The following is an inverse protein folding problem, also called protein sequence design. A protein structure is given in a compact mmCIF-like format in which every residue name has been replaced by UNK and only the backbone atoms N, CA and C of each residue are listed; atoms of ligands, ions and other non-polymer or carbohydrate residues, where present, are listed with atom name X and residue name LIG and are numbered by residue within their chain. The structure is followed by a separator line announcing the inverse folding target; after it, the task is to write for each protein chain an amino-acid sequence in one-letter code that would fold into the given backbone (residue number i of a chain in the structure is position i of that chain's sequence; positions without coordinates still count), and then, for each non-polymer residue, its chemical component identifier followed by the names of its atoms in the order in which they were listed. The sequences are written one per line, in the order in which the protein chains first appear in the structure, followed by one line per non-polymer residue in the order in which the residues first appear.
data_IF_208987502373
#
_entry.id   IF_208987502373
#
_cell.length_a   1.000
_cell.length_b   1.000
_cell.length_c   1.000
_cell.angle_alpha   90.00
_cell.angle_beta   90.00
_cell.angle_gamma   90.00
#
_symmetry.space_group_name_H-M   'P 1'
#
loop_
_entity.id
_entity.type
_entity.pdbx_description
1 polymer ?
#
# COMPACT_ATOMS: atom_id res chain seq x y z
N UNK A 1 16.38 12.46 3.46
CA UNK A 1 17.81 12.04 4.26
C UNK A 1 17.79 13.26 5.06
N UNK A 2 17.94 14.30 4.96
CA UNK A 2 18.81 15.62 5.78
C UNK A 2 17.70 15.54 6.84
N UNK A 3 16.53 15.77 7.26
CA UNK A 3 16.17 15.62 8.52
C UNK A 3 15.97 14.21 8.89
N UNK A 4 16.05 13.25 8.53
CA UNK A 4 16.11 12.00 9.20
C UNK A 4 17.40 12.23 9.50
N UNK A 5 18.40 12.28 9.33
CA UNK A 5 19.64 12.49 9.88
C UNK A 5 19.95 13.22 10.64
N UNK A 6 18.96 14.39 10.84
CA UNK A 6 18.77 15.28 12.28
C UNK A 6 18.41 14.80 13.40
N UNK A 7 16.99 14.25 13.44
CA UNK A 7 16.41 13.32 14.39
C UNK A 7 17.34 12.42 14.93
N UNK A 8 18.20 11.43 14.05
CA UNK A 8 18.84 10.90 14.48
C UNK A 8 20.17 11.61 15.40
N UNK A 9 20.38 12.66 15.28
CA UNK A 9 21.56 13.10 15.60
C UNK A 9 20.91 13.88 16.97
N UNK A 10 19.52 14.40 16.95
CA UNK A 10 19.18 14.47 18.06
C UNK A 10 18.32 13.58 19.05
N UNK A 11 18.31 12.26 18.76
CA UNK A 11 18.54 11.20 19.58
C UNK A 11 19.72 11.17 20.23
N UNK A 12 21.30 10.98 19.74
CA UNK A 12 22.20 11.32 19.96
C UNK A 12 22.53 11.65 20.92
N UNK A 13 21.84 12.87 21.14
CA UNK A 13 22.62 14.08 21.79
C UNK A 13 21.50 13.81 22.67
N UNK A 14 20.63 12.89 23.38
CA UNK A 14 19.79 12.55 24.58
C UNK A 14 20.20 11.24 25.13
N UNK A 15 20.92 10.80 24.96
CA UNK A 15 21.27 8.89 25.32
C UNK A 15 21.54 9.32 27.03
N UNK A 16 21.99 10.12 27.64
CA UNK A 16 22.37 10.12 29.68
C UNK A 16 21.01 9.44 29.90
N UNK A 17 19.54 9.90 29.67
CA UNK A 17 18.74 8.85 30.19
C UNK A 17 18.16 8.13 29.51
N UNK A 18 18.75 7.20 28.20
CA UNK A 18 18.07 6.49 27.49
C UNK A 18 18.57 4.73 28.21
N UNK A 19 17.66 4.04 27.73
CA UNK A 19 18.01 2.57 28.49
C UNK A 19 19.06 1.97 27.69
N UNK A 20 19.98 1.06 28.07
CA UNK A 20 20.95 0.62 27.10
C UNK A 20 20.42 0.17 25.38
N UNK A 21 19.21 -0.38 25.61
CA UNK A 21 18.06 -1.10 24.44
C UNK A 21 17.96 0.11 23.55
N UNK A 22 17.85 0.97 24.08
CA UNK A 22 16.84 2.40 23.40
C UNK A 22 18.54 2.97 22.46
N UNK A 23 19.86 2.91 23.45
CA UNK A 23 20.84 3.45 23.02
C UNK A 23 21.15 2.73 21.73
N UNK A 24 21.26 1.00 21.79
CA UNK A 24 21.50 0.09 21.02
C UNK A 24 20.49 0.41 19.68
N UNK A 25 19.15 0.63 20.04
CA UNK A 25 18.05 1.39 18.30
C UNK A 25 18.73 2.08 18.05
N UNK A 26 19.12 3.35 18.44
CA UNK A 26 19.41 4.58 18.38
C UNK A 26 20.81 4.64 17.04
N UNK A 27 21.62 3.46 17.82
CA UNK A 27 22.96 3.28 16.94
C UNK A 27 22.68 2.64 15.77
N UNK A 28 21.95 1.41 15.62
CA UNK A 28 21.15 0.59 14.41
C UNK A 28 20.81 1.43 13.69
N UNK A 29 19.87 2.55 14.07
CA UNK A 29 18.98 3.39 12.89
C UNK A 29 20.50 4.54 12.32
N UNK A 30 21.19 4.84 12.81
CA UNK A 30 22.14 5.80 12.57
C UNK A 30 22.98 5.37 11.73
N UNK A 31 23.25 3.75 11.24
CA UNK A 31 24.16 3.80 9.94
C UNK A 31 23.02 3.97 8.67
N UNK A 32 21.86 3.94 8.98
CA UNK A 32 20.97 4.37 8.01
C UNK A 32 21.04 5.73 7.37
N UNK A 33 21.34 6.69 8.39
CA UNK A 33 20.65 7.84 7.97
C UNK A 33 22.05 8.71 8.02
N UNK A 34 23.25 8.94 7.31
CA UNK A 34 24.27 9.45 7.02
C UNK A 34 24.03 11.22 6.53
N UNK A 35 25.04 12.42 7.08
CA UNK A 35 25.51 13.44 6.55
C UNK A 35 25.24 13.59 5.00
N UNK A 36 26.14 13.05 4.84
CA UNK A 36 26.21 13.24 3.08
C UNK A 36 25.40 12.09 2.45
N UNK A 37 24.05 12.26 2.36
CA UNK A 37 23.56 11.41 1.40
C UNK A 37 22.82 11.46 -0.18
N UNK A 38 23.58 10.28 -0.34
CA UNK A 38 23.66 10.25 -2.12
C UNK A 38 22.21 8.85 -2.80
N UNK A 39 21.75 9.42 -3.21
CA UNK A 39 20.65 8.53 -3.38
C UNK A 39 20.74 7.09 -4.04
N UNK A 40 22.11 7.19 -4.90
CA UNK A 40 23.04 6.03 -5.30
C UNK A 40 23.44 4.74 -4.25
N UNK A 41 24.06 5.64 -2.88
CA UNK A 41 24.62 4.96 -1.89
C UNK A 41 23.43 4.42 -0.76
N UNK A 42 22.09 4.52 -1.19
CA UNK A 42 21.01 4.15 -0.42
C UNK A 42 20.83 2.67 -0.42
N UNK A 43 21.70 1.73 -0.91
CA UNK A 43 21.20 0.45 -1.05
C UNK A 43 22.48 0.02 -0.03
N UNK A 44 23.76 0.48 0.09
CA UNK A 44 24.38 0.04 0.84
C UNK A 44 24.35 0.18 1.89
N UNK A 45 23.52 1.58 2.69
CA UNK A 45 23.05 2.39 4.21
C UNK A 45 21.94 1.27 4.42
N UNK A 46 21.00 0.59 3.62
CA UNK A 46 19.51 -0.32 3.90
C UNK A 46 20.65 -1.45 4.32
N UNK A 47 21.65 -1.56 3.75
CA UNK A 47 21.97 -2.98 3.78
C UNK A 47 23.17 -2.79 5.03
N UNK A 48 23.51 -1.98 5.48
CA UNK A 48 24.63 -1.50 7.04
C UNK A 48 23.20 -1.41 7.76
N UNK A 49 22.02 -1.08 7.70
CA UNK A 49 21.16 -1.38 8.78
C UNK A 49 20.60 -2.44 8.85
N UNK A 50 20.37 -2.98 8.12
CA UNK A 50 19.66 -4.67 8.45
C UNK A 50 20.84 -5.51 8.54
N UNK A 51 22.28 -5.09 8.45
CA UNK A 51 23.10 -5.83 9.80
C UNK A 51 23.13 -5.26 11.25
N UNK A 52 22.61 -4.00 11.65
CA UNK A 52 23.03 -3.88 13.01
C UNK A 52 21.76 -4.03 13.52
N UNK A 53 20.35 -4.31 12.75
CA UNK A 53 19.36 -5.22 12.98
C UNK A 53 19.14 -6.36 13.35
N UNK A 54 20.18 -6.94 12.42
CA UNK A 54 20.23 -8.28 12.95
C UNK A 54 21.19 -8.65 13.54
N UNK A 55 21.87 -7.99 14.35
CA UNK A 55 23.22 -7.48 15.42
C UNK A 55 22.13 -7.53 16.99
N UNK A 56 21.38 -6.36 16.60
CA UNK A 56 20.78 -6.08 17.29
C UNK A 56 19.46 -6.91 17.77
N UNK A 57 18.34 -7.60 16.95
CA UNK A 57 18.18 -8.60 16.85
C UNK A 57 18.43 -10.07 17.80
N UNK A 58 19.45 -10.41 17.55
CA UNK A 58 19.88 -11.73 18.13
C UNK A 58 20.71 -11.13 19.49
N UNK A 59 20.89 -9.57 19.80
CA UNK A 59 20.98 -9.52 21.28
C UNK A 59 19.93 -9.65 22.55
N UNK A 60 18.61 -9.33 21.48
CA UNK A 60 17.32 -8.63 21.93
C UNK A 60 16.33 -9.48 21.17
N UNK A 61 16.48 -11.09 21.30
CA UNK A 61 15.78 -12.09 20.80
C UNK A 61 14.15 -12.22 21.48
N UNK A 62 13.59 -11.87 22.46
CA UNK A 62 12.71 -12.03 22.77
C UNK A 62 11.80 -10.47 23.18
N UNK A 63 12.47 -9.49 22.49
CA UNK A 63 11.99 -8.12 21.88
C UNK A 63 11.34 -8.56 20.75
N UNK A 64 9.97 -8.60 20.49
CA UNK A 64 9.38 -8.57 19.16
C UNK A 64 9.43 -7.72 18.41
N UNK A 65 9.00 -6.79 18.85
CA UNK A 65 9.29 -5.18 18.20
C UNK A 65 10.75 -5.39 17.45
N UNK A 66 12.01 -5.32 17.89
CA UNK A 66 13.19 -5.27 17.56
C UNK A 66 12.84 -6.36 16.32
N UNK A 67 12.71 -7.56 16.44
CA UNK A 67 12.77 -8.39 15.50
C UNK A 67 12.08 -8.05 14.48
N UNK A 68 11.51 -7.94 14.25
CA UNK A 68 9.82 -7.15 13.56
C UNK A 68 10.22 -5.75 13.55
N UNK A 69 11.66 -5.12 13.55
CA UNK A 69 11.98 -4.08 12.49
C UNK A 69 13.62 -4.27 12.08
N UNK A 70 14.15 -5.85 12.43
CA UNK A 70 14.73 -5.94 11.54
C UNK A 70 14.16 -6.98 10.06
N UNK A 71 12.82 -7.33 10.29
CA UNK A 71 11.92 -7.92 9.58
C UNK A 71 11.96 -6.47 8.37
N UNK A 72 11.91 -5.51 8.77
CA UNK A 72 11.49 -3.90 8.05
C UNK A 72 13.11 -3.72 7.68
N UNK A 73 13.64 -4.04 8.12
CA UNK A 73 15.35 -3.33 7.72
C UNK A 73 15.56 -4.70 6.21
N UNK A 74 15.07 -6.06 6.54
CA UNK A 74 15.33 -6.98 5.26
C UNK A 74 14.47 -6.48 4.21
N UNK A 75 12.93 -5.77 4.73
CA UNK A 75 11.95 -5.62 3.44
C UNK A 75 12.68 -4.06 2.41
N UNK A 76 13.30 -3.85 3.27
CA UNK A 76 13.83 -2.30 2.84
C UNK A 76 15.21 -2.84 1.27
N UNK A 77 15.80 -3.84 1.79
CA UNK A 77 16.76 -4.59 0.80
C UNK A 77 15.47 -5.28 -0.35
N UNK A 78 14.60 -5.25 -0.43
CA UNK A 78 13.11 -5.99 -1.85
C UNK A 78 13.18 -4.67 -2.25
N UNK A 79 12.94 -5.24 -3.54
CA UNK A 79 12.55 -3.91 -4.68
C UNK A 79 10.85 -4.18 -4.35
N UNK A 80 10.40 -2.92 -4.39
CA UNK A 80 9.36 -2.49 -4.01
C UNK A 80 8.32 -2.53 -5.10
N UNK A 81 8.88 -3.15 -6.39
CA UNK A 81 7.46 -3.63 -7.21
C UNK A 81 8.17 -4.98 -8.00
N UNK A 82 7.19 -6.07 -8.48
CA UNK A 82 7.79 -6.85 -9.49
C UNK A 82 7.48 -8.49 -8.08
N UNK A 83 7.73 -9.34 -9.20
CA UNK A 83 6.95 -10.89 -8.30
C UNK A 83 8.73 -11.02 -7.14
N UNK A 84 8.40 -11.97 -6.46
CA UNK A 84 9.64 -12.44 -5.42
C UNK A 84 9.42 -13.37 -5.65
N UNK A 85 10.74 -14.51 -5.63
CA UNK A 85 10.77 -15.71 -5.86
C UNK A 85 10.68 -15.90 -4.51
N UNK A 86 10.81 -17.00 -3.63
CA UNK A 86 10.21 -17.75 -2.99
C UNK A 86 11.69 -18.59 -2.71
N UNK A 87 12.36 -19.01 -4.03
CA UNK A 87 13.60 -19.46 -4.04
C UNK A 87 14.96 -18.20 -3.32
N UNK A 88 15.01 -17.22 -3.55
CA UNK A 88 15.56 -15.85 -3.83
C UNK A 88 15.85 -16.03 -1.67
N UNK A 89 17.35 -16.45 -1.36
CA UNK A 89 17.68 -16.52 0.16
C UNK A 89 17.28 -15.15 1.11
N UNK A 90 17.14 -13.67 0.59
CA UNK A 90 16.72 -12.32 1.28
C UNK A 90 14.79 -13.16 1.34
N UNK A 91 14.12 -13.15 0.11
CA UNK A 91 12.65 -13.73 0.68
C UNK A 91 12.32 -14.58 1.72
N UNK A 92 13.16 -15.35 1.45
CA UNK A 92 13.24 -16.37 2.54
C UNK A 92 13.33 -16.03 4.03
N UNK A 93 14.74 -15.31 4.02
CA UNK A 93 14.81 -14.76 5.54
C UNK A 93 14.00 -13.91 5.83
N UNK A 94 13.59 -12.97 4.97
CA UNK A 94 12.46 -11.76 5.77
C UNK A 94 11.05 -12.74 6.13
N UNK A 95 11.03 -13.42 4.95
CA UNK A 95 9.51 -14.38 5.95
C UNK A 95 9.73 -15.13 7.21
N UNK A 96 11.21 -15.61 7.07
CA UNK A 96 11.35 -16.55 8.68
C UNK A 96 11.83 -15.65 9.58
N UNK A 97 11.93 -14.45 9.57
CA UNK A 97 12.21 -13.51 10.54
C UNK A 97 10.86 -13.17 10.90
N UNK A 98 9.78 -12.58 10.03
CA UNK A 98 8.16 -12.32 10.74
C UNK A 98 7.44 -13.55 11.11
N UNK A 99 7.38 -14.41 10.24
CA UNK A 99 7.24 -15.77 11.07
C UNK A 99 7.38 -15.66 12.32
N UNK A 100 8.96 -16.12 12.77
CA UNK A 100 9.16 -16.28 14.36
C UNK A 100 8.45 -15.32 15.28
N UNK A 101 7.79 -13.89 14.79
CA UNK A 101 7.24 -12.96 15.79
C UNK A 101 5.96 -13.60 15.54
N UNK A 102 5.43 -13.89 13.98
CA UNK A 102 3.96 -14.37 14.47
C UNK A 102 3.56 -15.56 15.40
N UNK A 103 4.59 -16.52 15.04
CA UNK A 103 4.89 -17.91 15.99
C UNK A 103 4.45 -17.54 17.51
N UNK A 104 4.99 -16.45 18.17
CA UNK A 104 4.95 -16.23 19.35
C UNK A 104 3.72 -15.03 19.51
N UNK A 105 3.30 -14.23 18.47
CA UNK A 105 2.31 -13.51 18.75
C UNK A 105 1.44 -12.91 17.07
N UNK A 106 0.58 -13.93 17.16
CA UNK A 106 -0.09 -13.70 15.69
C UNK A 106 -0.76 -12.19 15.68
N UNK A 107 -1.36 -11.91 16.75
CA UNK A 107 -1.70 -10.26 16.95
C UNK A 107 -1.03 -8.90 16.53
N UNK A 108 0.68 -9.35 16.57
CA UNK A 108 1.27 -8.54 16.24
C UNK A 108 1.34 -7.54 15.27
N UNK A 109 0.95 -6.40 15.44
CA UNK A 109 0.65 -5.44 13.96
C UNK A 109 1.66 -4.97 13.09
N UNK A 110 2.91 -4.64 13.57
CA UNK A 110 4.19 -4.35 12.54
C UNK A 110 4.57 -6.15 12.23
N UNK A 111 4.48 -6.91 12.87
CA UNK A 111 4.87 -8.28 11.91
C UNK A 111 3.97 -8.27 10.88
N UNK A 112 2.56 -8.77 11.09
CA UNK A 112 1.41 -9.02 10.46
C UNK A 112 1.27 -7.45 8.94
N UNK A 113 1.26 -6.39 9.28
CA UNK A 113 1.74 -5.13 8.45
C UNK A 113 2.89 -5.49 7.53
N UNK A 114 3.61 -5.98 7.36
CA UNK A 114 5.12 -6.97 7.16
C UNK A 114 4.94 -7.65 6.14
N UNK A 115 4.38 -8.83 6.88
CA UNK A 115 4.30 -9.91 6.25
C UNK A 115 3.23 -9.56 4.95
N UNK A 116 2.08 -9.21 5.25
CA UNK A 116 0.91 -8.93 4.08
C UNK A 116 1.80 -8.28 2.77
N UNK A 117 3.19 -7.21 3.02
CA UNK A 117 3.50 -6.79 2.09
C UNK A 117 4.49 -7.45 1.41
N UNK A 118 5.03 -8.39 2.28
CA UNK A 118 5.89 -9.74 1.56
C UNK A 118 5.83 -10.33 0.90
N UNK A 119 4.39 -11.31 1.31
CA UNK A 119 3.82 -12.01 0.74
C UNK A 119 2.82 -11.81 -0.85
N UNK A 120 2.45 -10.71 -0.47
CA UNK A 120 1.49 -10.14 -1.76
C UNK A 120 1.72 -10.01 -3.40
N UNK A 121 3.20 -9.84 -3.55
CA UNK A 121 4.17 -10.19 -5.09
C UNK A 121 4.29 -11.60 -5.48
N UNK A 122 4.13 -12.76 -4.14
CA UNK A 122 4.55 -14.12 -3.95
C UNK A 122 4.28 -14.84 -4.64
N UNK A 123 3.97 -16.39 -4.63
CA UNK A 123 2.87 -17.45 -5.44
C UNK A 123 2.27 -17.79 -4.45
N UNK A 124 2.52 -17.27 -3.08
CA UNK A 124 1.74 -17.60 -1.74
C UNK A 124 1.11 -16.66 -0.68
N UNK A 125 0.16 -15.85 -1.24
CA UNK A 125 -0.58 -14.75 -0.48
C UNK A 125 -0.94 -15.13 0.61
N UNK A 126 -1.47 -16.40 0.32
CA UNK A 126 -2.36 -17.14 2.10
C UNK A 126 -1.47 -16.89 2.85
N UNK A 127 -0.16 -17.27 2.76
CA UNK A 127 0.46 -17.21 3.94
C UNK A 127 0.33 -15.87 5.42
N UNK A 128 -0.20 -15.19 4.93
CA UNK A 128 -0.77 -13.74 5.43
C UNK A 128 -2.12 -13.26 5.72
N UNK A 129 -2.94 -14.94 5.14
CA UNK A 129 -4.60 -14.97 5.55
C UNK A 129 -4.45 -14.91 7.22
N UNK A 130 -4.08 -15.19 7.89
CA UNK A 130 -3.87 -15.34 9.49
C UNK A 130 -4.14 -13.37 10.14
N UNK A 131 -3.04 -13.26 9.43
CA UNK A 131 -2.77 -11.79 9.89
C UNK A 131 -3.80 -10.45 9.21
N UNK A 132 -4.45 -11.22 8.04
CA UNK A 132 -5.33 -10.26 7.47
C UNK A 132 -6.72 -10.59 8.26
N UNK A 133 -6.75 -11.74 8.67
CA UNK A 133 -8.03 -11.45 9.65
C UNK A 133 -8.06 -10.60 10.45
N UNK A 134 -7.02 -9.90 11.20
CA UNK A 134 -6.63 -9.52 12.92
C UNK A 134 -6.67 -7.90 12.44
N UNK A 135 -5.55 -8.16 11.92
CA UNK A 135 -4.56 -6.70 11.64
C UNK A 135 -5.79 -5.43 11.30
N UNK A 136 -6.72 -5.48 10.40
CA UNK A 136 -7.60 -4.47 10.57
C UNK A 136 -8.12 -4.05 11.59
N UNK A 137 -8.50 -4.27 12.62
CA UNK A 137 -8.88 -4.29 13.86
C UNK A 137 -8.03 -3.65 15.08
N UNK A 138 -7.04 -4.07 14.87
CA UNK A 138 -5.73 -3.68 15.90
C UNK A 138 -5.47 -2.44 16.37
N UNK A 139 -5.14 -1.61 15.06
CA UNK A 139 -5.36 -0.05 15.51
C UNK A 139 -6.48 0.61 14.59
N UNK A 140 -7.79 0.66 15.25
CA UNK A 140 -8.71 1.64 15.39
C UNK A 140 -8.63 2.95 14.96
N UNK A 141 -8.66 3.83 13.52
CA UNK A 141 -8.34 4.87 12.94
C UNK A 141 -7.48 5.14 12.33
N UNK A 142 -6.29 3.81 12.03
CA UNK A 142 -5.45 3.74 11.48
C UNK A 142 -5.76 3.39 10.13
N UNK A 143 -6.07 4.48 9.04
CA UNK A 143 -6.99 3.66 7.67
C UNK A 143 -6.03 3.02 7.29
N UNK A 144 -4.33 3.14 7.08
CA UNK A 144 -3.73 2.20 6.66
C UNK A 144 -3.94 0.80 6.91
N UNK A 145 -3.65 0.25 8.54
CA UNK A 145 -3.69 -0.64 8.92
C UNK A 145 -4.96 -1.19 8.48
N UNK A 146 -6.05 -0.37 8.62
CA UNK A 146 -7.35 -1.42 7.79
C UNK A 146 -7.78 -1.42 6.75
N UNK A 147 -6.59 -1.00 5.68
CA UNK A 147 -7.18 -1.38 4.59
C UNK A 147 -6.33 -2.33 4.24
N UNK A 148 -4.95 -2.64 5.07
CA UNK A 148 -3.78 -3.60 4.77
C UNK A 148 -4.52 -4.96 4.48
N UNK A 149 -5.41 -5.70 5.19
CA UNK A 149 -6.22 -7.30 4.78
C UNK A 149 -6.23 -6.98 3.10
N UNK A 150 -6.39 -6.11 2.90
CA UNK A 150 -7.64 -5.84 1.31
C UNK A 150 -6.05 -6.53 0.12
N UNK A 151 -4.63 -6.50 0.94
CA UNK A 151 -3.64 -6.67 -0.57
C UNK A 151 -3.67 -8.38 -0.24
N UNK A 152 -3.90 -9.23 0.67
CA UNK A 152 -3.82 -10.87 0.61
C UNK A 152 -5.60 -10.68 0.30
N UNK A 153 -6.61 -10.65 0.17
CA UNK A 153 -7.83 -10.75 0.15
C UNK A 153 -7.84 -10.17 -1.37
N UNK A 154 -7.62 -9.62 -2.20
CA UNK A 154 -7.37 -9.49 -3.20
C UNK A 154 -6.32 -10.69 -4.30
N UNK A 155 -5.44 -10.87 -3.87
CA UNK A 155 -4.57 -11.46 -4.35
C UNK A 155 -5.22 -13.42 -4.20
N UNK A 156 -6.01 -13.53 -3.10
CA UNK A 156 -6.77 -14.86 -2.29
C UNK A 156 -8.35 -14.52 -3.74
N UNK A 157 -8.85 -13.46 -4.38
CA UNK A 157 -9.28 -13.42 -5.09
C UNK A 157 -10.97 -13.51 -4.25
N UNK A 158 -10.59 -13.06 -2.63
CA UNK A 158 -11.43 -12.98 -1.62
C UNK A 158 -12.22 -11.20 -1.50
N UNK A 159 -12.83 -10.86 -2.93
CA UNK A 159 -12.99 -9.62 -3.06
C UNK A 159 -14.09 -9.02 -2.00
N UNK A 160 -14.83 -9.31 -1.40
CA UNK A 160 -16.06 -9.20 -0.54
C UNK A 160 -15.01 -8.68 0.72
N UNK A 161 -14.11 -9.37 1.16
CA UNK A 161 -13.33 -9.16 2.28
C UNK A 161 -12.64 -7.82 2.22
N UNK A 162 -11.83 -7.48 0.76
CA UNK A 162 -11.07 -6.71 0.06
C UNK A 162 -12.23 -5.52 0.44
N UNK A 163 -13.18 -5.73 0.18
CA UNK A 163 -14.10 -4.58 -0.08
C UNK A 163 -14.46 -4.07 1.27
N UNK A 164 -14.66 -5.36 2.33
CA UNK A 164 -14.89 -4.63 4.13
C UNK A 164 -14.11 -4.20 4.29
N UNK A 165 -12.23 -4.45 4.37
CA UNK A 165 -11.43 -3.77 4.95
C UNK A 165 -11.01 -2.50 4.17
N UNK A 166 -11.06 -2.13 2.85
CA UNK A 166 -11.39 -0.72 2.13
C UNK A 166 -12.60 -0.17 2.62
N UNK A 167 -13.45 -0.26 2.78
CA UNK A 167 -14.38 0.63 3.16
C UNK A 167 -14.53 0.95 4.61
N UNK A 168 -14.01 0.04 6.02
CA UNK A 168 -13.10 0.31 7.09
C UNK A 168 -12.41 1.75 6.65
N UNK A 169 -11.13 1.46 6.15
CA UNK A 169 -10.61 2.16 5.41
C UNK A 169 -10.76 3.68 5.18
N UNK A 170 -11.27 3.70 4.64
CA UNK A 170 -12.48 4.78 3.81
C UNK A 170 -13.44 5.49 4.89
N UNK A 171 -13.47 5.16 5.83
CA UNK A 171 -14.82 5.88 6.66
C UNK A 171 -13.74 6.05 7.59
N UNK A 172 -12.15 5.50 8.21
CA UNK A 172 -11.53 6.21 8.93
C UNK A 172 -10.75 7.15 8.04
N UNK A 173 -10.12 7.34 6.93
CA UNK A 173 -9.83 8.43 6.11
C UNK A 173 -10.80 9.37 6.58
N UNK A 174 -12.05 9.60 6.35
CA UNK A 174 -13.32 10.66 6.33
C UNK A 174 -12.93 11.06 7.59
N UNK A 175 -13.19 9.99 8.75
CA UNK A 175 -12.71 10.92 10.39
C UNK A 175 -12.05 11.44 10.78
N UNK A 176 -10.30 10.71 9.68
CA UNK A 176 -8.97 11.53 10.14
C UNK A 176 -9.36 13.00 9.45
N UNK A 177 -9.92 13.44 8.59
CA UNK A 177 -10.78 14.85 8.59
C UNK A 177 -11.07 15.80 9.09
N UNK A 178 -11.95 14.88 10.07
CA UNK A 178 -12.44 15.85 11.04
C UNK A 178 -11.82 15.77 12.33
N UNK A 179 -9.95 15.50 12.27
CA UNK A 179 -9.48 15.35 13.35
C UNK A 179 -9.50 14.35 14.28
N UNK A 180 -10.48 12.95 13.98
CA UNK A 180 -10.09 11.87 14.57
C UNK A 180 -9.58 11.04 13.80
N UNK A 181 -8.57 10.41 14.20
CA UNK A 181 -7.43 9.39 13.60
C UNK A 181 -6.21 9.90 12.83
N UNK A 182 -5.55 9.09 11.77
CA UNK A 182 -4.55 9.06 11.06
C UNK A 182 -4.90 8.80 9.53
N UNK A 183 -5.12 9.76 8.68
CA UNK A 183 -5.17 9.15 6.87
C UNK A 183 -4.30 8.75 6.09
N UNK A 184 -3.50 8.06 6.28
CA UNK A 184 -2.59 7.93 5.36
C UNK A 184 -3.18 6.65 3.84
N UNK A 185 -2.78 7.78 2.64
CA UNK A 185 -3.03 7.08 1.94
C UNK A 185 -4.04 6.88 0.74
N UNK A 186 -5.23 8.25 1.40
CA UNK A 186 -6.93 7.68 1.15
C UNK A 186 -7.21 7.55 -0.13
N UNK A 187 -6.51 8.00 -1.39
CA UNK A 187 -6.58 7.37 -3.07
C UNK A 187 -6.31 6.15 -3.13
N UNK A 188 -5.38 6.01 -2.49
CA UNK A 188 -4.79 4.30 -2.50
C UNK A 188 -5.98 3.36 -1.79
N UNK A 189 -6.48 4.11 -0.82
CA UNK A 189 -7.35 2.70 -0.26
C UNK A 189 -8.96 3.05 -0.90
N UNK A 190 -9.44 3.86 -1.91
CA UNK A 190 -10.45 4.34 -2.39
C UNK A 190 -9.84 3.52 -4.05
N UNK A 191 -8.89 3.50 -4.50
CA UNK A 191 -8.26 3.10 -5.67
C UNK A 191 -8.61 1.01 -5.70
N UNK A 192 -8.17 0.69 -3.97
CA UNK A 192 -8.04 -0.84 -3.77
C UNK A 192 -9.75 -1.29 -3.79
N UNK A 193 -10.05 -0.12 -3.16
CA UNK A 193 -12.20 -0.20 -2.88
C UNK A 193 -12.60 -0.83 -4.17
N UNK A 194 -12.61 0.39 -4.92
CA UNK A 194 -13.14 0.79 -6.72
C UNK A 194 -12.48 -0.77 -7.36
N UNK A 195 -11.32 -1.47 -7.51
CA UNK A 195 -10.93 -2.60 -7.77
C UNK A 195 -11.64 -3.63 -7.11
N UNK A 196 -11.03 -3.96 -5.67
CA UNK A 196 -12.60 -5.01 -5.44
C UNK A 196 -13.95 -5.38 -5.49
N UNK A 197 -14.19 -4.27 -5.10
CA UNK A 197 -15.77 -3.83 -5.63
C UNK A 197 -16.12 -4.72 -7.05
N UNK A 198 -15.29 -3.87 -8.00
CA UNK A 198 -15.40 -4.12 -9.43
C UNK A 198 -15.26 -5.51 -9.76
N UNK A 199 -14.42 -6.11 -9.45
CA UNK A 199 -13.90 -7.33 -9.34
C UNK A 199 -15.37 -8.51 -8.59
N UNK A 200 -15.73 -8.05 -7.55
CA UNK A 200 -17.17 -8.90 -6.90
C UNK A 200 -18.67 -8.70 -7.87
N UNK A 201 -18.60 -7.70 -8.51
CA UNK A 201 -19.50 -6.70 -9.26
C UNK A 201 -20.78 -6.17 -8.54
N UNK A 202 -19.95 -5.07 -7.54
CA UNK A 202 -20.18 -4.61 -6.64
C UNK A 202 -20.97 -2.96 -7.41
N UNK A 203 -21.55 -3.05 -8.03
CA UNK A 203 -21.63 -1.33 -9.29
C UNK A 203 -21.50 -0.46 -8.45
N UNK A 204 -22.73 -0.54 -7.29
CA UNK A 204 -22.77 0.82 -6.42
C UNK A 204 -21.51 1.56 -5.47
N UNK A 205 -21.24 0.24 -4.86
CA UNK A 205 -19.57 0.89 -4.06
C UNK A 205 -18.25 0.95 -5.25
N UNK A 206 -18.21 0.23 -5.98
CA UNK A 206 -17.37 0.68 -6.92
C UNK A 206 -17.46 1.80 -7.39
N UNK A 207 -18.50 2.46 -8.16
CA UNK A 207 -18.73 3.47 -9.02
C UNK A 207 -18.99 5.10 -7.89
N UNK A 208 -19.27 4.47 -6.44
CA UNK A 208 -19.47 5.52 -5.01
C UNK A 208 -17.51 5.66 -4.95
N UNK A 209 -16.67 4.37 -4.90
CA UNK A 209 -15.35 4.46 -4.25
C UNK A 209 -14.88 5.65 -5.80
N UNK A 210 -15.18 5.33 -6.99
CA UNK A 210 -14.42 5.75 -8.29
C UNK A 210 -15.01 7.59 -7.97
N UNK A 211 -16.29 7.87 -7.74
CA UNK A 211 -16.51 9.46 -7.24
C UNK A 211 -15.69 9.90 -6.55
N UNK A 212 -15.40 9.27 -5.27
CA UNK A 212 -14.82 9.83 -4.25
C UNK A 212 -13.46 9.91 -4.37
N UNK A 213 -12.79 9.05 -5.61
CA UNK A 213 -11.76 9.40 -5.83
C UNK A 213 -11.49 10.14 -6.63
N UNK A 214 -12.33 10.91 -7.43
CA UNK A 214 -12.41 11.60 -8.20
C UNK A 214 -12.49 13.13 -7.79
N UNK A 215 -13.25 13.28 -6.76
CA UNK A 215 -13.37 14.27 -6.07
C UNK A 215 -11.85 14.57 -5.43
N UNK A 216 -11.40 13.75 -4.72
CA UNK A 216 -9.55 14.12 -4.08
C UNK A 216 -8.90 14.29 -4.80
N UNK A 217 -8.79 13.98 -5.86
CA UNK A 217 -7.46 13.87 -6.99
C UNK A 217 -8.24 14.72 -8.22
N UNK A 218 -9.27 15.12 -8.68
CA UNK A 218 -9.55 15.53 -10.07
C UNK A 218 -9.49 14.62 -11.39
N UNK A 219 -9.09 13.13 -11.03
CA UNK A 219 -8.74 12.28 -11.53
C UNK A 219 -10.54 11.29 -12.44
N UNK A 220 -11.04 11.61 -13.09
CA UNK A 220 -12.15 10.81 -13.83
C UNK A 220 -11.74 9.55 -14.22
N UNK A 221 -10.94 9.03 -14.62
CA UNK A 221 -10.53 8.10 -15.28
C UNK A 221 -11.02 7.32 -14.83
N UNK A 222 -10.68 6.52 -13.31
CA UNK A 222 -11.35 5.64 -12.84
C UNK A 222 -12.87 5.15 -12.93
N UNK A 223 -13.43 6.50 -12.71
CA UNK A 223 -14.87 7.01 -12.78
C UNK A 223 -15.71 6.53 -14.36
N UNK A 224 -15.10 6.32 -15.14
CA UNK A 224 -15.10 6.01 -16.44
C UNK A 224 -15.49 4.99 -16.80
N UNK A 225 -14.29 4.39 -16.35
CA UNK A 225 -14.03 2.85 -16.41
C UNK A 225 -14.82 2.10 -15.57
N UNK A 226 -15.12 2.78 -14.35
CA UNK A 226 -16.72 2.43 -13.68
C UNK A 226 -17.62 2.30 -14.17
N UNK A 227 -18.10 2.96 -14.70
CA UNK A 227 -19.50 3.17 -15.42
C UNK A 227 -19.18 2.53 -16.84
N UNK A 228 -18.07 2.26 -17.32
CA UNK A 228 -18.35 1.27 -18.55
C UNK A 228 -18.77 -0.14 -18.27
N UNK A 229 -17.78 -0.77 -16.97
CA UNK A 229 -17.80 -2.26 -16.80
C UNK A 229 -19.44 -2.15 -16.47
N UNK A 230 -20.10 -1.28 -15.43
CA UNK A 230 -21.19 -1.55 -15.37
C UNK A 230 -22.75 -1.18 -16.04
N UNK A 231 -22.45 -0.83 -17.53
CA UNK A 231 -23.42 -0.39 -18.84
C UNK A 231 -23.93 1.40 -18.62
N UNK A 232 -23.28 1.38 -17.62
CA UNK A 232 -23.30 3.23 -17.37
C UNK A 232 -23.45 4.24 -18.60
N UNK A 233 -23.08 3.81 -19.88
CA UNK A 233 -22.96 4.23 -20.97
C UNK A 233 -23.34 5.73 -21.04
N UNK A 234 -24.62 6.44 -20.78
CA UNK A 234 -24.64 7.68 -20.90
C UNK A 234 -24.57 8.47 -19.77
N UNK A 235 -23.97 8.22 -18.64
CA UNK A 235 -23.25 8.71 -17.62
C UNK A 235 -21.65 8.60 -17.63
N UNK A 236 -21.03 8.11 -18.25
CA UNK A 236 -20.04 8.81 -19.03
C UNK A 236 -19.60 9.63 -19.93
N UNK A 237 -20.56 9.45 -21.45
CA UNK A 237 -20.86 10.66 -21.85
C UNK A 237 -21.03 11.91 -20.99
N UNK A 238 -21.81 12.34 -19.99
CA UNK A 238 -21.82 13.57 -19.16
C UNK A 238 -20.73 13.37 -18.24
N UNK A 239 -19.62 13.00 -18.02
CA UNK A 239 -17.91 13.20 -17.96
C UNK A 239 -17.88 14.68 -18.77
N UNK A 240 -17.57 15.79 -17.69
CA UNK A 240 -17.09 16.68 -18.52
C UNK A 240 -15.72 17.03 -17.93
N UNK A 241 -15.46 16.52 -17.17
CA UNK A 241 -14.00 17.11 -16.34
C UNK A 241 -13.39 16.14 -17.07
N UNK A 242 -11.50 16.35 -17.83
CA UNK A 242 -10.69 15.47 -18.89
C UNK A 242 -9.76 15.26 -17.34
N UNK A 243 -9.56 14.13 -17.17
CA UNK A 243 -8.35 13.93 -16.68
C UNK A 243 -6.60 14.35 -16.82
N UNK A 244 -5.92 14.68 -16.07
CA UNK A 244 -4.52 15.49 -16.08
C UNK A 244 -3.69 13.68 -16.64
N UNK A 245 -2.57 13.96 -17.39
CA UNK A 245 -1.86 12.79 -17.59
C UNK A 245 -2.11 11.98 -18.50
N UNK A 246 -1.33 11.64 -19.20
CA UNK A 246 -1.53 10.50 -20.75
C UNK A 246 -2.25 9.41 -20.60
N UNK A 247 -1.67 8.27 -19.58
CA UNK A 247 -2.45 6.94 -19.14
C UNK A 247 -3.91 7.33 -18.89
N UNK A 248 -3.95 8.36 -17.79
CA UNK A 248 -5.63 8.61 -17.00
C UNK A 248 -6.28 9.14 -18.43
N UNK A 249 -5.84 10.10 -19.58
CA UNK A 249 -6.67 10.51 -20.56
C UNK A 249 -6.60 9.08 -21.45
N UNK A 250 -5.73 8.25 -21.48
CA UNK A 250 -6.16 7.37 -23.02
C UNK A 250 -7.46 6.36 -21.88
N UNK A 251 -7.05 5.99 -21.17
CA UNK A 251 -8.17 5.24 -19.97
C UNK A 251 -9.91 5.85 -20.82
N UNK A 252 -9.85 7.45 -20.08
CA UNK A 252 -11.04 8.31 -20.30
C UNK A 252 -11.50 8.65 -21.76
N UNK A 253 -10.82 8.83 -22.67
CA UNK A 253 -10.75 8.47 -24.06
C UNK A 253 -11.69 7.24 -24.80
N UNK A 254 -10.87 6.17 -24.12
CA UNK A 254 -11.66 4.88 -24.34
C UNK A 254 -12.51 4.36 -23.73
N UNK A 255 -13.17 5.45 -22.59
CA UNK A 255 -14.32 4.82 -22.00
C UNK A 255 -15.51 6.18 -22.76
N UNK A 256 -15.25 6.74 -23.09
CA UNK A 256 -16.18 7.68 -24.31
C UNK A 256 -16.20 6.75 -25.56
N UNK A 257 -15.15 6.48 -25.97
CA UNK A 257 -15.02 6.02 -27.37
C UNK A 257 -16.22 4.66 -27.41
N UNK A 258 -15.92 3.81 -26.49
CA UNK A 258 -16.46 2.37 -26.07
C UNK A 258 -18.24 2.83 -25.85
N UNK A 259 -18.23 3.60 -24.56
CA UNK A 259 -19.77 4.24 -24.50
C UNK A 259 -20.63 5.20 -25.96
N UNK A 260 -19.73 5.88 -26.29
CA UNK A 260 -20.33 6.23 -28.12
C UNK A 260 -21.31 4.85 -29.14
N UNK A 261 -20.02 4.39 -29.00
CA UNK A 261 -20.36 3.26 -29.89
C UNK A 261 -21.55 2.15 -29.36
N UNK A 262 -21.24 1.99 -27.47
CA UNK A 262 -22.88 1.61 -27.17
C UNK A 262 -23.77 1.78 -27.15
N UNK A 263 -24.36 3.30 -27.40
CA UNK A 263 -25.12 4.34 -27.66
C UNK A 263 -25.72 4.20 -29.14
N UNK A 264 -24.81 3.93 -29.76
CA UNK A 264 -25.05 3.63 -31.28
C UNK A 264 -24.35 5.07 -32.22
N UNK A 265 -23.66 5.52 -31.41
CA UNK A 265 -22.64 6.49 -32.50
C UNK A 265 -21.56 6.06 -32.71
N UNK A 266 -21.81 5.76 -33.28
CA UNK A 266 -20.43 5.25 -34.56
C UNK A 266 -19.67 6.12 -35.45
N UNK A 267 -19.85 7.36 -35.51
CA UNK A 267 -18.54 8.71 -35.52
C UNK A 267 -18.25 8.66 -34.68
N UNK A 268 -18.86 9.21 -33.50
CA UNK A 268 -18.14 9.83 -32.38
C UNK A 268 -17.24 9.07 -31.76
N UNK A 269 -17.43 7.36 -32.10
CA UNK A 269 -16.59 6.18 -31.33
C UNK A 269 -15.38 6.08 -32.67
N UNK A 270 -15.55 6.25 -33.44
CA UNK A 270 -14.35 6.25 -34.47
C UNK A 270 -13.63 7.46 -34.59
N UNK A 271 -13.57 8.65 -34.43
CA UNK A 271 -12.99 9.51 -34.21
C UNK A 271 -11.99 9.66 -32.99
N UNK A 272 -12.86 8.91 -32.01
CA UNK A 272 -11.58 8.83 -30.84
C UNK A 272 -11.12 7.73 -31.21
N UNK A 273 -11.29 6.71 -31.42
CA UNK A 273 -10.46 5.58 -32.11
C UNK A 273 -9.09 6.23 -32.60
N UNK A 274 -9.56 6.86 -34.05
CA UNK A 274 -8.43 7.25 -34.44
C UNK A 274 -7.25 8.30 -34.00
N UNK A 275 -7.81 9.34 -33.23
CA UNK A 275 -7.04 10.30 -31.95
C UNK A 275 -6.34 9.61 -30.91
N UNK A 276 -6.72 8.12 -30.92
CA UNK A 276 -5.74 7.10 -29.84
C UNK A 276 -4.78 6.67 -30.28
N UNK A 277 -4.81 6.24 -31.90
CA UNK A 277 -3.72 5.42 -32.94
C UNK A 277 -2.59 6.57 -32.97
N UNK A 278 -3.06 7.93 -32.93
CA UNK A 278 -1.95 9.10 -33.45
C UNK A 278 -1.06 9.46 -32.14
#
# INVERSE_FOLDING_TARGET
APRAFFAVQQALSRLDNATQKEIDMIKALQVRYIDSFEPQNRREQDQAYADAMADLAGKYPDDLTIVTLYGDALFLLEERRGYRSLEDPNVIRLHSVLLSVLDRDITHPGACHLLVHATESTPTPELAAPCAEHLGDTIPGASHINHMPSHTWNEMGLWQEAVRSNTKAWHSDQKAAYGKGFAIYPTHNLTMLYYAASMSGQSASAIQAAKDLAKLNGNTAMLSMALIRFGRFDEVLQIKDEPNGEINRSMYDFSRGYASLKEGNIEAARAILDSLQD
#
